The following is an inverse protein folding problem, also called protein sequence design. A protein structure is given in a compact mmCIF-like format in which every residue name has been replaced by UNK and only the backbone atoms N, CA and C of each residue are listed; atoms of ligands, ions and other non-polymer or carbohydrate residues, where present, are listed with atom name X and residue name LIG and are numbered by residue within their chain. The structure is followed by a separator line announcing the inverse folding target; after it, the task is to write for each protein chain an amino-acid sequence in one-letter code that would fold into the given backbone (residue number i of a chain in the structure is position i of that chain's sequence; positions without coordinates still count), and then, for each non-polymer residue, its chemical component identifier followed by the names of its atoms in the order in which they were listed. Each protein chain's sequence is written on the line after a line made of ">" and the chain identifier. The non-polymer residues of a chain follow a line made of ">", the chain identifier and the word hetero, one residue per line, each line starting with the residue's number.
data_IF_674671868888
#
_entry.id   IF_674671868888
#
_cell.length_a   1.000
_cell.length_b   1.000
_cell.length_c   1.000
_cell.angle_alpha   90.00
_cell.angle_beta   90.00
_cell.angle_gamma   90.00
#
_symmetry.space_group_name_H-M   'P 1'
#
loop_
_entity.id
_entity.type
_entity.pdbx_description
1 polymer ?
#
# COMPACT_ATOMS: atom_id res chain seq x y z
N UNK A 1 5.88 4.51 -32.02
CA UNK A 1 6.81 3.93 -31.66
C UNK A 1 5.95 3.54 -29.94
N UNK A 2 5.29 2.43 -29.91
CA UNK A 2 4.44 2.00 -28.78
C UNK A 2 5.10 1.26 -27.79
N UNK A 3 5.46 2.28 -27.00
CA UNK A 3 6.09 1.99 -25.42
C UNK A 3 5.28 1.63 -24.68
N UNK A 4 4.89 -0.04 -24.66
CA UNK A 4 4.27 -0.46 -23.57
C UNK A 4 4.74 -0.59 -22.16
N UNK A 5 4.75 0.31 -21.36
CA UNK A 5 4.83 0.82 -19.81
C UNK A 5 4.88 -0.95 -18.91
N UNK A 6 6.53 -0.83 -18.91
CA UNK A 6 6.43 -2.46 -17.96
C UNK A 6 6.58 -1.83 -16.78
N UNK A 7 5.29 -2.05 -15.91
CA UNK A 7 5.33 -1.80 -14.31
C UNK A 7 6.04 -2.75 -13.99
N UNK A 8 7.31 -2.46 -13.43
CA UNK A 8 8.06 -3.23 -12.44
C UNK A 8 7.83 -3.46 -10.99
N UNK A 9 6.85 -4.18 -10.48
CA UNK A 9 6.09 -4.17 -9.21
C UNK A 9 7.11 -5.18 -8.20
N UNK A 10 7.74 -4.74 -7.84
CA UNK A 10 8.49 -5.54 -6.25
C UNK A 10 9.10 -4.26 -5.35
N UNK A 11 8.14 -4.44 -4.21
CA UNK A 11 9.14 -4.09 -3.08
C UNK A 11 8.08 -4.81 -2.03
N UNK A 12 7.89 -5.80 -1.62
CA UNK A 12 7.51 -5.95 -0.19
C UNK A 12 8.11 -5.15 1.32
N UNK A 13 7.09 -4.31 1.22
CA UNK A 13 7.76 -3.32 2.26
C UNK A 13 7.18 -4.00 3.54
N UNK A 14 8.28 -4.33 4.54
CA UNK A 14 7.92 -4.69 5.73
C UNK A 14 7.48 -3.72 6.86
N UNK A 15 6.13 -3.64 7.50
CA UNK A 15 6.24 -3.09 8.75
C UNK A 15 5.81 -4.00 9.97
N UNK A 16 6.08 -3.70 11.00
CA UNK A 16 5.64 -4.19 12.38
C UNK A 16 4.68 -3.85 12.92
N UNK A 17 3.81 -4.27 13.45
CA UNK A 17 2.79 -4.04 14.44
C UNK A 17 2.61 -4.37 15.44
N UNK A 18 2.33 -4.12 16.88
CA UNK A 18 2.30 -4.73 17.88
C UNK A 18 0.83 -4.74 18.25
N UNK A 19 0.59 -6.15 19.06
CA UNK A 19 -0.92 -6.46 19.05
C UNK A 19 -0.75 -7.39 19.76
N UNK A 20 -2.31 -7.89 20.90
CA UNK A 20 -2.30 -9.28 21.51
C UNK A 20 -2.68 -10.25 20.50
N UNK A 21 -2.95 -10.00 19.48
CA UNK A 21 -3.47 -11.31 18.16
C UNK A 21 -3.07 -10.52 16.94
N UNK A 22 -2.58 -11.33 15.67
CA UNK A 22 -2.43 -11.31 14.67
C UNK A 22 -4.08 -10.34 14.57
N UNK A 23 -3.63 -9.00 13.39
CA UNK A 23 -5.04 -8.27 13.44
C UNK A 23 -5.72 -8.96 12.30
N UNK A 24 -6.74 -9.17 11.71
CA UNK A 24 -7.88 -9.42 10.52
C UNK A 24 -7.85 -8.48 9.73
N UNK A 25 -7.68 -8.68 8.29
CA UNK A 25 -7.72 -8.48 7.10
C UNK A 25 -8.01 -6.72 7.09
N UNK A 26 -9.48 -6.83 7.75
CA UNK A 26 -10.11 -5.36 7.97
C UNK A 26 -10.64 -4.19 9.02
N UNK A 27 -9.21 -4.81 10.05
CA UNK A 27 -9.06 -3.87 11.27
C UNK A 27 -8.10 -2.91 11.00
N UNK A 28 -8.63 -1.70 11.59
CA UNK A 28 -7.76 -0.57 11.42
C UNK A 28 -6.27 -0.45 11.29
N UNK A 29 -6.01 -1.32 12.32
CA UNK A 29 -4.48 -1.37 12.45
C UNK A 29 -3.62 -1.85 11.45
N UNK A 30 -4.41 -3.01 10.72
CA UNK A 30 -3.63 -3.48 9.55
C UNK A 30 -3.91 -2.77 8.07
N UNK A 31 -5.08 -1.84 8.13
CA UNK A 31 -5.01 -0.56 7.31
C UNK A 31 -4.30 0.50 6.95
N UNK A 32 -4.26 0.72 8.70
CA UNK A 32 -3.28 2.08 8.73
C UNK A 32 -1.90 1.68 8.19
N UNK A 33 -1.22 0.53 8.71
CA UNK A 33 -0.32 0.59 8.04
C UNK A 33 0.33 -0.07 6.75
N UNK A 34 -0.92 -0.99 6.17
CA UNK A 34 -1.04 -0.64 4.63
C UNK A 34 -0.64 0.57 3.74
N UNK A 35 -1.49 1.27 4.67
CA UNK A 35 -1.44 3.15 4.10
C UNK A 35 -0.08 3.90 3.92
N UNK A 36 0.52 3.21 5.40
CA UNK A 36 2.29 3.63 5.57
C UNK A 36 2.92 2.93 4.50
N UNK A 37 2.87 1.86 4.51
CA UNK A 37 3.64 1.31 3.39
C UNK A 37 3.75 2.01 1.81
N UNK A 38 1.76 1.69 1.53
CA UNK A 38 1.52 2.68 0.62
C UNK A 38 2.14 3.85 0.51
N UNK A 39 1.72 4.66 0.86
CA UNK A 39 2.98 6.00 1.22
C UNK A 39 4.06 6.12 1.03
N UNK A 40 4.96 5.37 2.10
CA UNK A 40 6.19 5.32 1.62
C UNK A 40 7.08 4.39 0.24
N UNK A 41 6.22 3.77 -0.53
CA UNK A 41 6.56 3.29 -1.49
C UNK A 41 6.12 4.20 -2.74
N UNK A 42 4.62 5.06 -3.05
CA UNK A 42 4.32 6.16 -3.74
C UNK A 42 5.38 6.86 -3.45
N UNK A 43 5.75 7.54 -2.80
CA UNK A 43 7.01 8.46 -2.41
C UNK A 43 8.25 8.28 -2.81
N UNK A 44 8.70 7.11 -2.85
CA UNK A 44 10.24 6.37 -3.36
C UNK A 44 9.96 6.42 -4.97
N UNK A 45 8.84 6.15 -5.28
CA UNK A 45 9.00 6.07 -6.83
C UNK A 45 8.71 7.50 -7.20
N UNK A 46 7.88 8.73 -7.00
CA UNK A 46 7.64 9.76 -7.11
C UNK A 46 9.49 10.22 -7.04
N UNK A 47 10.18 10.46 -6.08
CA UNK A 47 11.58 10.72 -5.74
C UNK A 47 12.38 9.91 -7.03
N UNK A 48 12.23 8.93 -7.41
CA UNK A 48 13.15 8.05 -8.10
C UNK A 48 12.53 8.41 -9.82
N UNK A 49 11.30 8.67 -9.60
CA UNK A 49 10.93 9.76 -11.22
C UNK A 49 11.51 11.42 -11.51
N UNK A 50 11.40 12.09 -10.14
CA UNK A 50 11.53 13.28 -10.54
C UNK A 50 13.74 13.42 -10.68
N UNK A 51 13.82 12.48 -10.08
CA UNK A 51 15.20 11.77 -10.19
C UNK A 51 15.75 11.18 -11.77
N UNK A 52 15.38 11.62 -12.46
CA UNK A 52 15.35 10.61 -13.79
C UNK A 52 14.56 11.77 -15.06
N UNK A 53 14.58 10.81 -15.98
CA UNK A 53 14.07 11.67 -17.43
C UNK A 53 12.55 11.68 -17.69
N UNK A 54 11.75 11.43 -16.53
CA UNK A 54 10.89 11.32 -16.48
C UNK A 54 10.37 12.26 -15.18
N UNK A 55 10.96 12.93 -14.99
CA UNK A 55 10.08 14.08 -13.99
C UNK A 55 8.89 14.66 -13.92
N UNK A 56 9.07 15.03 -15.42
CA UNK A 56 7.86 15.50 -15.86
C UNK A 56 6.52 14.91 -15.71
N UNK A 57 6.18 13.47 -14.79
CA UNK A 57 5.41 12.51 -14.96
C UNK A 57 5.07 12.40 -13.35
N UNK A 58 5.91 13.69 -12.61
CA UNK A 58 5.87 13.34 -10.74
C UNK A 58 4.53 14.76 -11.03
N UNK A 59 3.22 14.56 -10.11
CA UNK A 59 2.41 15.36 -10.38
C UNK A 59 3.08 16.50 -9.44
N UNK A 60 2.98 18.09 -9.24
CA UNK A 60 3.58 19.36 -8.60
C UNK A 60 2.95 19.29 -7.35
N UNK A 61 1.88 18.44 -6.94
CA UNK A 61 1.34 18.63 -5.90
C UNK A 61 1.82 17.05 -4.91
N UNK A 62 2.54 16.54 -4.68
CA UNK A 62 2.50 15.39 -3.48
C UNK A 62 2.34 15.66 -2.41
N UNK A 63 1.93 16.66 -1.79
CA UNK A 63 1.39 16.70 -0.48
C UNK A 63 0.02 16.96 -0.56
N UNK A 64 -0.68 17.45 -1.73
CA UNK A 64 -1.89 16.53 -1.50
C UNK A 64 -2.68 15.40 -1.04
N UNK A 65 -1.62 14.52 -1.44
CA UNK A 65 -2.02 12.82 -1.56
C UNK A 65 -2.47 12.24 -0.32
N UNK A 66 -3.61 11.49 -0.78
CA UNK A 66 -4.49 11.15 0.15
C UNK A 66 -4.72 9.48 0.31
N UNK A 67 -4.39 8.43 0.98
CA UNK A 67 -4.71 7.10 0.96
C UNK A 67 -5.57 6.45 1.84
N UNK A 68 -6.40 5.87 1.26
CA UNK A 68 -6.95 5.05 1.80
C UNK A 68 -7.17 3.56 1.39
N UNK A 69 -7.19 2.46 1.97
CA UNK A 69 -7.65 0.66 2.30
C UNK A 69 -9.08 0.84 1.88
N UNK A 70 -9.66 0.21 0.62
CA UNK A 70 -11.40 0.26 1.06
C UNK A 70 -11.13 -1.68 -0.03
N UNK A 71 -12.49 -1.79 0.27
CA UNK A 71 -12.96 -2.84 -0.43
C UNK A 71 -12.59 -4.26 0.00
N UNK A 72 -12.00 -3.97 1.08
CA UNK A 72 -11.03 -5.38 2.01
C UNK A 72 -11.87 -6.60 2.31
N UNK A 73 -11.23 -7.85 1.98
CA UNK A 73 -12.08 -8.82 2.05
C UNK A 73 -10.36 -10.27 2.09
N UNK A 74 -10.96 -10.64 3.35
CA UNK A 74 -10.17 -12.12 3.67
C UNK A 74 -10.57 -13.01 2.68
N UNK A 75 -9.61 -13.50 1.95
CA UNK A 75 -9.29 -14.32 0.69
C UNK A 75 -8.93 -16.01 1.30
N UNK A 76 -7.98 -16.15 2.32
CA UNK A 76 -7.64 -17.11 2.91
C UNK A 76 -7.02 -16.67 4.63
N UNK A 77 -7.11 -18.09 5.59
CA UNK A 77 -6.74 -17.59 6.95
C UNK A 77 -5.92 -18.82 7.21
N UNK A 78 -4.65 -19.17 7.91
CA UNK A 78 -4.04 -20.32 7.99
C UNK A 78 -3.80 -20.30 9.28
N UNK A 79 -4.79 -21.17 10.31
CA UNK A 79 -4.40 -21.22 11.65
C UNK A 79 -3.36 -21.69 12.19
N UNK A 80 -2.68 -22.19 11.57
CA UNK A 80 -1.50 -23.30 11.88
C UNK A 80 -0.32 -22.50 11.98
N UNK A 81 -0.22 -21.29 11.53
CA UNK A 81 0.83 -20.08 11.67
C UNK A 81 -0.03 -18.91 11.35
N UNK A 82 -0.46 -18.51 11.62
CA UNK A 82 -1.77 -17.31 11.69
C UNK A 82 -1.61 -16.18 10.98
N UNK A 83 -1.83 -16.68 9.89
CA UNK A 83 -1.39 -16.08 8.59
C UNK A 83 -2.92 -15.64 7.67
N UNK A 84 -3.14 -14.06 7.84
CA UNK A 84 -4.00 -13.97 6.87
C UNK A 84 -3.57 -13.29 5.57
N UNK A 85 -4.18 -13.50 4.65
CA UNK A 85 -4.81 -13.48 3.02
C UNK A 85 -6.00 -12.50 2.98
N UNK A 86 -5.04 -11.24 2.36
CA UNK A 86 -6.35 -10.35 2.14
C UNK A 86 -6.28 -9.54 0.68
N UNK A 87 -7.29 -9.46 0.22
CA UNK A 87 -7.72 -8.47 -1.13
C UNK A 87 -7.80 -7.50 -0.78
N UNK A 88 -7.76 -5.83 -1.30
CA UNK A 88 -8.20 -4.64 -1.13
C UNK A 88 -8.37 -3.72 -2.63
N UNK A 89 -8.41 -2.84 -2.75
CA UNK A 89 -8.35 -1.39 -3.10
C UNK A 89 -7.87 -0.28 -2.51
N UNK A 90 -6.53 0.52 -2.49
CA UNK A 90 -6.08 1.42 -2.67
C UNK A 90 -6.53 2.56 -3.00
N UNK A 91 -7.53 3.18 -2.35
CA UNK A 91 -7.89 4.79 -2.88
C UNK A 91 -6.92 5.67 -3.18
N UNK A 92 -6.40 6.37 -4.44
CA UNK A 92 -5.59 7.29 -4.05
C UNK A 92 -6.55 8.44 -4.45
N UNK A 93 -6.20 9.33 -3.76
CA UNK A 93 -6.80 11.03 -4.11
C UNK A 93 -5.83 11.71 -4.17
N UNK A 94 -5.14 12.46 -5.70
CA UNK A 94 -4.60 13.80 -5.57
C UNK A 94 -5.32 15.33 -6.05
N UNK A 95 -5.09 16.17 -5.12
CA UNK A 95 -6.15 17.15 -5.59
C UNK A 95 -5.22 17.99 -7.11
N UNK A 96 -5.94 18.06 -8.02
CA UNK A 96 -5.22 19.19 -8.83
C UNK A 96 -4.88 20.41 -8.96
N UNK A 97 -3.68 20.83 -9.10
CA UNK A 97 -3.60 22.84 -8.49
C UNK A 97 -4.10 23.65 -9.71
N UNK A 98 -4.59 22.84 -11.13
CA UNK A 98 -5.19 23.70 -12.01
C UNK A 98 -6.47 23.99 -11.58
N UNK A 99 -6.91 22.71 -11.63
CA UNK A 99 -8.67 22.89 -11.31
C UNK A 99 -9.17 22.96 -10.24
N UNK A 100 -7.91 22.32 -9.48
CA UNK A 100 -8.27 22.77 -7.48
C UNK A 100 -9.87 21.04 -7.11
N UNK A 101 -9.56 20.27 -8.36
CA UNK A 101 -10.93 19.07 -7.93
C UNK A 101 -9.93 18.30 -7.60
N UNK A 102 -10.78 17.20 -6.83
CA UNK A 102 -9.87 15.99 -6.39
C UNK A 102 -9.99 14.77 -7.97
N UNK A 103 -8.94 14.65 -7.59
CA UNK A 103 -8.89 12.87 -8.80
C UNK A 103 -8.61 11.95 -8.11
N UNK A 104 -9.58 11.21 -7.83
CA UNK A 104 -9.88 9.82 -7.25
C UNK A 104 -9.44 8.20 -7.94
N UNK A 105 -8.21 7.89 -7.76
CA UNK A 105 -7.78 6.34 -8.28
C UNK A 105 -8.24 5.00 -7.63
N UNK A 106 -8.19 4.05 -7.90
CA UNK A 106 -8.50 2.81 -6.82
C UNK A 106 -7.23 1.81 -7.82
N UNK A 107 -6.48 1.26 -6.70
CA UNK A 107 -5.66 0.44 -7.52
C UNK A 107 -5.40 -0.91 -6.29
N UNK A 108 -6.37 -2.04 -7.51
CA UNK A 108 -6.64 -3.50 -6.33
C UNK A 108 -4.98 -3.46 -6.41
N UNK A 109 -4.97 -4.07 -4.92
CA UNK A 109 -3.65 -4.89 -4.39
C UNK A 109 -3.83 -6.21 -3.13
N UNK A 110 -3.20 -7.15 -2.99
CA UNK A 110 -3.24 -7.73 -1.96
C UNK A 110 -2.20 -7.84 -0.80
N UNK A 111 -2.46 -7.88 0.38
CA UNK A 111 -1.34 -8.15 1.37
C UNK A 111 -1.85 -9.51 2.27
N UNK A 112 -0.76 -9.83 2.81
CA UNK A 112 -0.69 -10.79 3.97
C UNK A 112 -0.34 -10.01 5.21
N UNK A 113 -1.04 -11.08 6.43
CA UNK A 113 -0.24 -10.46 7.71
C UNK A 113 -0.32 -11.82 8.26
N UNK A 114 0.89 -11.58 9.24
CA UNK A 114 1.44 -12.96 9.51
C UNK A 114 2.12 -12.56 11.26
N UNK A 115 1.73 -12.94 12.09
CA UNK A 115 2.73 -13.34 13.47
C UNK A 115 4.12 -13.73 13.35
N UNK A 116 5.11 -12.82 14.04
CA UNK A 116 6.39 -13.45 13.93
C UNK A 116 6.33 -14.38 15.57
N UNK A 117 7.74 -15.33 15.08
CA UNK A 117 7.98 -16.34 15.98
C UNK A 117 8.24 -16.01 17.18
N UNK A 118 8.62 -14.64 17.82
CA UNK A 118 8.92 -13.67 18.51
C UNK A 118 8.16 -14.19 20.37
N UNK A 119 6.83 -14.59 20.26
CA UNK A 119 6.32 -14.50 21.44
C UNK A 119 6.05 -12.86 21.88
N UNK A 120 5.97 -11.84 21.17
CA UNK A 120 5.55 -10.48 22.11
C UNK A 120 4.57 -10.28 21.40
N UNK A 121 3.33 -10.68 20.32
CA UNK A 121 2.68 -10.60 19.45
C UNK A 121 2.93 -9.24 18.71
N UNK A 122 4.41 -9.69 17.79
CA UNK A 122 4.36 -8.57 16.53
C UNK A 122 4.06 -9.35 15.69
N UNK A 123 3.82 -8.77 14.46
CA UNK A 123 3.29 -9.20 12.75
C UNK A 123 3.19 -8.45 11.83
N UNK A 124 4.09 -8.80 10.97
CA UNK A 124 4.07 -8.34 9.58
C UNK A 124 3.39 -7.78 8.52
N UNK A 125 3.23 -7.37 7.99
CA UNK A 125 2.32 -6.94 6.94
C UNK A 125 3.41 -7.07 5.34
N UNK A 126 3.14 -7.51 4.57
CA UNK A 126 3.68 -7.74 2.99
C UNK A 126 2.40 -7.27 1.59
N UNK A 127 2.48 -6.28 1.35
CA UNK A 127 1.93 -5.65 0.38
C UNK A 127 2.02 -5.78 -0.90
N UNK A 128 1.34 -6.22 -1.85
CA UNK A 128 1.87 -6.27 -3.12
C UNK A 128 0.44 -5.80 -4.24
N UNK A 129 1.16 -5.22 -5.34
CA UNK A 129 0.44 -4.83 -6.36
C UNK A 129 0.86 -3.05 -5.95
N UNK A 130 1.50 -2.17 -5.32
CA UNK A 130 1.93 -1.27 -4.99
C UNK A 130 3.17 -0.84 -6.30
#
# INVERSE_FOLDING_TARGET
>A
MNMRLALLFISASLLVGCGDKTPECNSDDAKSLVVNIAHKQIKKQFEQLRNSQMEGMVPDNTDSLILKVINVRTLAHNSSIDTYQCAASLQMTLTDEQSKLPNTTEIPMTYNIQEMDDGKGRFYIKVFGL
#
